data_IF_035537758834
#
_entry.id   IF_035537758834
#
_cell.length_a   1.000
_cell.length_b   1.000
_cell.length_c   1.000
_cell.angle_alpha   90.00
_cell.angle_beta   90.00
_cell.angle_gamma   90.00
#
_symmetry.space_group_name_H-M   'P 1'
#
loop_
_entity.id
_entity.type
_entity.pdbx_description
1 polymer ?
#
# COMPACT_ATOMS: atom_id res chain seq x y z
N UNK A 1 -14.68 -13.88 18.28
CA UNK A 1 -14.80 -12.45 16.64
C UNK A 1 -15.70 -12.83 15.97
N UNK A 2 -16.49 -12.62 15.59
CA UNK A 2 -17.84 -12.41 14.70
C UNK A 2 -17.13 -12.85 13.22
N UNK A 3 -18.03 -13.90 12.78
CA UNK A 3 -17.87 -14.52 11.78
C UNK A 3 -17.85 -13.40 10.31
N UNK A 4 -16.73 -14.01 9.60
CA UNK A 4 -17.27 -12.86 8.02
C UNK A 4 -16.64 -13.61 6.82
N UNK A 5 -16.78 -12.70 5.82
CA UNK A 5 -16.42 -13.74 4.55
C UNK A 5 -15.81 -12.71 3.77
N UNK A 6 -14.49 -13.74 3.74
CA UNK A 6 -13.76 -12.83 2.83
C UNK A 6 -13.86 -13.54 0.85
N UNK A 7 -13.94 -12.42 0.54
CA UNK A 7 -14.43 -12.55 -1.10
C UNK A 7 -12.72 -11.98 -1.67
N UNK A 8 -12.63 -12.67 -2.37
CA UNK A 8 -10.80 -12.23 -3.57
C UNK A 8 -11.96 -12.45 -4.87
N UNK A 9 -11.47 -11.95 -5.81
CA UNK A 9 -12.02 -11.61 -7.41
C UNK A 9 -10.77 -11.69 -7.94
N UNK A 10 -10.40 -12.32 -8.89
CA UNK A 10 -9.83 -12.64 -9.87
C UNK A 10 -9.93 -11.93 -11.18
N UNK A 11 -9.47 -10.92 -11.69
CA UNK A 11 -9.98 -10.03 -12.31
C UNK A 11 -9.35 -11.17 -13.51
N UNK A 12 -8.35 -11.41 -13.88
CA UNK A 12 -8.00 -12.29 -14.58
C UNK A 12 -7.50 -13.79 -14.60
N UNK A 13 -8.38 -14.48 -13.45
CA UNK A 13 -8.57 -15.54 -13.34
C UNK A 13 -7.15 -16.48 -12.46
N UNK A 14 -6.11 -15.46 -12.35
CA UNK A 14 -4.92 -15.92 -12.09
C UNK A 14 -4.67 -14.99 -10.30
N UNK A 15 -4.20 -16.10 -9.57
CA UNK A 15 -4.41 -15.12 -7.96
C UNK A 15 -3.11 -14.70 -7.91
N UNK A 16 -1.81 -14.36 -8.92
CA UNK A 16 -0.98 -13.89 -9.12
C UNK A 16 -0.77 -12.35 -9.69
N UNK A 17 -1.77 -12.30 -10.44
CA UNK A 17 -2.35 -10.96 -11.13
C UNK A 17 -3.35 -9.91 -10.19
N UNK A 18 -3.84 -9.06 -10.79
CA UNK A 18 -4.29 -7.54 -10.31
C UNK A 18 -5.86 -8.62 -9.84
N UNK A 19 -5.91 -8.51 -8.85
CA UNK A 19 -7.58 -8.92 -7.85
C UNK A 19 -7.11 -7.74 -7.29
N UNK A 20 -8.83 -8.56 -6.35
CA UNK A 20 -9.73 -7.31 -5.29
C UNK A 20 -9.63 -8.13 -3.69
N UNK A 21 -10.17 -7.88 -2.88
CA UNK A 21 -10.53 -8.57 -1.77
C UNK A 21 -11.66 -7.39 -0.79
N UNK A 22 -12.55 -7.87 -0.55
CA UNK A 22 -13.73 -7.53 0.40
C UNK A 22 -13.71 -8.39 1.57
N UNK A 23 -14.33 -7.86 2.55
CA UNK A 23 -14.74 -8.52 3.65
C UNK A 23 -16.32 -8.10 4.30
N UNK A 24 -17.15 -8.91 4.52
CA UNK A 24 -18.42 -8.80 4.54
C UNK A 24 -18.92 -7.88 5.47
N UNK A 25 -18.09 -7.87 6.57
CA UNK A 25 -18.68 -6.96 8.03
C UNK A 25 -17.61 -5.13 7.69
N UNK A 26 -16.51 -5.46 6.43
CA UNK A 26 -16.26 -4.36 6.76
C UNK A 26 -16.29 -3.44 5.11
N UNK A 27 -16.34 -2.42 5.23
CA UNK A 27 -16.68 -1.27 4.15
C UNK A 27 -15.63 -0.87 3.40
N UNK A 28 -14.31 -1.33 3.58
CA UNK A 28 -12.82 -1.10 2.77
C UNK A 28 -12.97 -2.72 1.73
N UNK A 29 -11.69 -1.98 0.63
CA UNK A 29 -11.89 -2.89 -0.29
C UNK A 29 -10.15 -3.13 -0.60
N UNK A 30 -9.95 -3.83 -0.81
CA UNK A 30 -8.33 -4.14 -1.09
C UNK A 30 -8.07 -4.14 -2.93
N UNK A 31 -7.13 -4.12 -3.10
CA UNK A 31 -6.84 -4.03 -4.59
C UNK A 31 -5.27 -4.37 -4.52
N UNK A 32 -4.57 -5.51 -5.18
CA UNK A 32 -3.27 -6.13 -5.26
C UNK A 32 -3.33 -6.46 -7.09
N UNK A 33 -1.66 -6.20 -7.58
CA UNK A 33 -1.25 -6.56 -8.21
C UNK A 33 0.15 -6.57 -8.65
N UNK A 34 0.63 -7.03 -9.66
CA UNK A 34 2.01 -6.87 -9.98
C UNK A 34 2.87 -5.68 -10.32
N UNK A 35 3.96 -5.29 -9.85
CA UNK A 35 4.19 -4.27 -11.46
C UNK A 35 4.23 -4.03 -12.44
N UNK A 36 4.27 -5.05 -13.04
CA UNK A 36 4.21 -5.62 -14.79
C UNK A 36 2.46 -5.09 -14.60
N UNK A 37 1.97 -5.26 -14.28
CA UNK A 37 0.62 -4.46 -14.47
C UNK A 37 -0.31 -3.50 -14.71
N UNK A 38 1.00 -2.25 -13.83
CA UNK A 38 0.47 -1.38 -13.11
C UNK A 38 -0.47 -0.36 -14.12
N UNK A 39 -0.65 -0.47 -15.33
CA UNK A 39 -1.26 0.19 -16.05
C UNK A 39 -2.93 -0.11 -16.00
N UNK A 40 -3.07 -1.56 -16.03
CA UNK A 40 -4.42 -2.49 -15.87
C UNK A 40 -4.49 -1.62 -14.12
N UNK A 41 -3.84 -1.67 -12.97
CA UNK A 41 -4.28 -1.21 -12.00
C UNK A 41 -4.42 0.28 -11.90
N UNK A 42 -4.12 0.73 -12.52
CA UNK A 42 -4.16 2.43 -13.25
C UNK A 42 -5.55 2.55 -13.12
N UNK A 43 -6.27 1.44 -14.14
CA UNK A 43 -7.33 2.17 -15.10
C UNK A 43 -8.95 1.65 -13.61
N UNK A 44 -8.26 0.78 -12.91
CA UNK A 44 -9.76 0.81 -11.95
C UNK A 44 -9.76 1.92 -11.17
N UNK A 45 -11.31 2.25 -11.12
CA UNK A 45 -12.37 3.24 -10.06
C UNK A 45 -11.35 3.18 -8.50
N UNK A 46 -10.89 2.56 -7.98
CA UNK A 46 -10.59 2.52 -6.70
C UNK A 46 -9.59 3.59 -6.36
N UNK A 47 -8.45 3.78 -7.71
CA UNK A 47 -7.19 4.52 -7.56
C UNK A 47 -7.89 5.66 -7.11
N UNK A 48 -9.16 6.08 -8.06
CA UNK A 48 -9.36 8.01 -8.05
C UNK A 48 -10.00 7.91 -6.18
N UNK A 49 -10.05 7.39 -5.54
CA UNK A 49 -10.18 7.09 -3.88
C UNK A 49 -9.08 7.36 -3.07
N UNK A 50 -8.90 8.30 -1.64
CA UNK A 50 -8.11 7.97 -0.62
C UNK A 50 -7.89 6.50 -0.43
N UNK A 51 -6.78 6.62 0.12
CA UNK A 51 -6.55 5.29 1.15
C UNK A 51 -4.94 5.04 1.42
N UNK A 52 -4.62 3.74 1.97
CA UNK A 52 -3.53 3.48 1.92
C UNK A 52 -2.62 2.32 1.25
N UNK A 53 -1.45 2.32 0.79
CA UNK A 53 -1.43 1.37 -0.08
C UNK A 53 0.35 0.84 0.57
N UNK A 54 0.73 -0.16 -0.26
CA UNK A 54 2.06 -0.95 -0.33
C UNK A 54 2.81 -1.29 -0.95
N UNK A 55 4.19 -0.95 -1.08
CA UNK A 55 4.89 -1.22 -1.98
C UNK A 55 5.74 -1.96 -1.89
N UNK A 56 5.46 -3.37 -1.79
CA UNK A 56 6.39 -4.56 -1.61
C UNK A 56 7.64 -4.90 -3.00
N UNK A 57 8.85 -5.32 -2.60
CA UNK A 57 9.89 -6.29 -3.14
C UNK A 57 10.95 -6.28 -2.29
N UNK A 58 12.49 -5.95 -3.25
CA UNK A 58 13.61 -6.20 -2.75
C UNK A 58 14.55 -5.08 -2.58
N UNK A 59 15.06 -4.52 -1.56
CA UNK A 59 15.80 -3.69 -1.27
C UNK A 59 17.13 -3.82 -1.89
N UNK A 60 17.38 -3.37 -2.80
CA UNK A 60 19.01 -3.70 -3.47
C UNK A 60 20.33 -3.57 -2.55
N UNK A 61 19.94 -3.03 -1.35
CA UNK A 61 21.47 -2.87 -1.12
C UNK A 61 21.92 -4.00 -0.27
N UNK A 62 20.19 -4.56 0.40
CA UNK A 62 20.76 -5.50 1.61
C UNK A 62 20.16 -6.53 0.73
N UNK A 63 19.60 -6.98 -0.26
CA UNK A 63 19.20 -8.11 -1.03
C UNK A 63 17.44 -8.29 0.06
N UNK A 64 17.08 -7.76 0.98
CA UNK A 64 16.33 -8.61 2.10
C UNK A 64 14.74 -8.02 0.85
N UNK A 65 14.02 -8.81 2.00
CA UNK A 65 12.63 -7.92 1.83
C UNK A 65 12.30 -6.48 2.00
N UNK A 66 11.36 -5.95 1.06
CA UNK A 66 11.37 -4.50 1.44
C UNK A 66 9.86 -3.97 1.20
N UNK A 67 9.27 -3.02 2.11
CA UNK A 67 8.27 -2.23 1.92
C UNK A 67 8.32 -0.61 2.40
N UNK A 68 7.30 -0.26 1.63
CA UNK A 68 7.01 0.95 1.99
C UNK A 68 5.25 1.32 1.72
N UNK A 69 5.28 2.19 3.17
CA UNK A 69 3.63 2.57 3.49
C UNK A 69 3.40 3.66 3.41
N UNK A 70 2.86 3.93 2.59
CA UNK A 70 2.02 5.32 2.22
C UNK A 70 0.87 5.91 2.58
N UNK A 71 0.40 7.04 2.16
CA UNK A 71 -1.30 7.61 2.42
C UNK A 71 -1.50 8.26 1.26
N UNK A 72 -2.57 8.48 0.22
CA UNK A 72 -3.09 9.59 -0.55
C UNK A 72 -4.17 9.30 -0.91
N UNK A 73 -4.84 10.87 -1.30
CA UNK A 73 -6.19 11.62 -1.00
C UNK A 73 -6.25 10.88 -2.50
N UNK A 74 -5.44 10.35 -3.46
CA UNK A 74 -5.76 9.87 -5.12
C UNK A 74 -4.42 8.52 -4.68
N UNK A 75 -5.16 7.69 -4.96
CA UNK A 75 -3.60 6.55 -4.46
C UNK A 75 -3.17 6.49 -5.94
N UNK A 76 -3.94 6.51 -6.94
CA UNK A 76 -3.56 6.67 -8.44
C UNK A 76 -2.33 7.17 -8.67
N UNK A 77 -2.59 8.74 -8.41
CA UNK A 77 -1.65 9.44 -8.75
C UNK A 77 -0.49 9.51 -7.75
N UNK A 78 -0.45 8.83 -6.51
CA UNK A 78 0.77 8.95 -5.44
C UNK A 78 1.12 7.65 -5.85
N UNK A 79 0.78 6.81 -6.21
CA UNK A 79 1.37 5.24 -6.86
C UNK A 79 2.46 5.97 -7.75
N UNK A 80 1.98 6.48 -8.84
CA UNK A 80 2.58 6.72 -10.08
C UNK A 80 3.92 7.74 -9.88
N UNK A 81 3.58 8.21 -8.93
CA UNK A 81 4.90 8.74 -8.64
C UNK A 81 5.86 8.19 -7.86
N UNK A 82 5.83 7.07 -7.70
CA UNK A 82 6.90 5.52 -7.15
C UNK A 82 7.15 4.89 -8.13
N UNK A 83 6.87 5.46 -9.24
CA UNK A 83 7.44 4.62 -10.57
C UNK A 83 9.05 5.22 -10.92
N UNK A 84 9.67 5.77 -10.07
CA UNK A 84 11.05 5.94 -10.21
C UNK A 84 11.83 5.35 -9.16
N UNK A 85 11.09 4.38 -8.40
CA UNK A 85 11.87 3.83 -7.27
C UNK A 85 12.06 2.13 -8.01
N UNK A 86 12.77 1.92 -7.62
CA UNK A 86 13.20 0.40 -8.44
C UNK A 86 12.67 -1.07 -7.48
N UNK A 87 12.55 -0.66 -6.36
CA UNK A 87 12.80 -1.96 -5.50
C UNK A 87 11.32 -2.91 -5.15
N UNK A 88 10.32 -1.96 -5.49
CA UNK A 88 8.93 -2.97 -5.58
C UNK A 88 8.73 -3.07 -6.96
N UNK A 89 8.26 -4.49 -6.78
CA UNK A 89 7.38 -5.27 -7.83
C UNK A 89 5.78 -5.92 -7.92
N UNK A 90 5.21 -5.22 -6.71
CA UNK A 90 3.79 -5.33 -5.74
C UNK A 90 3.51 -4.61 -5.47
N UNK A 91 2.50 -4.29 -5.43
CA UNK A 91 1.39 -2.62 -5.10
C UNK A 91 0.35 -3.52 -4.58
N UNK A 92 -0.05 -3.20 -3.25
CA UNK A 92 -1.83 -3.48 -2.95
C UNK A 92 -2.10 -1.96 -2.01
N UNK A 93 -3.25 -2.04 -2.15
CA UNK A 93 -3.93 -0.44 -1.85
C UNK A 93 -5.10 -0.58 -1.01
N UNK A 94 -5.22 -0.59 -0.13
CA UNK A 94 -6.82 -0.02 0.87
C UNK A 94 -7.92 1.08 0.23
N UNK A 95 -8.71 1.15 0.17
CA UNK A 95 -10.11 2.21 0.46
C UNK A 95 -11.11 1.61 0.82
N UNK A 96 -11.80 2.69 1.66
CA UNK A 96 -13.22 2.73 1.96
C UNK A 96 -14.19 3.02 0.89
N UNK A 97 -15.02 1.52 0.62
CA UNK A 97 -16.03 2.48 -0.32
C UNK A 97 -17.12 3.01 0.20
N UNK A 98 -17.48 2.98 1.62
CA UNK A 98 -18.37 4.67 1.59
C UNK A 98 -17.86 5.43 2.36
N UNK A 99 -16.71 5.97 1.68
CA UNK A 99 -16.18 7.67 1.41
C UNK A 99 -15.97 7.93 3.83
N UNK A 100 -16.14 6.68 3.99
CA UNK A 100 -15.65 7.53 5.59
C UNK A 100 -14.26 7.76 6.00
N UNK A 101 -13.43 7.46 5.20
CA UNK A 101 -12.07 7.35 5.22
C UNK A 101 -11.53 9.07 5.07
N UNK A 102 -11.51 9.32 6.39
CA UNK A 102 -10.77 11.15 6.39
C UNK A 102 -9.26 11.00 6.28
N UNK A 103 -9.13 12.09 5.56
CA UNK A 103 -7.45 12.29 5.65
C UNK A 103 -6.69 12.06 7.05
N UNK A 104 -7.32 12.22 8.13
CA UNK A 104 -7.16 12.47 9.38
C UNK A 104 -6.36 10.79 9.86
N UNK A 105 -7.50 9.79 9.46
CA UNK A 105 -7.68 8.53 9.60
C UNK A 105 -6.73 8.03 8.87
N UNK A 106 -6.27 8.54 7.50
CA UNK A 106 -5.60 7.71 6.46
C UNK A 106 -4.13 7.63 7.12
N UNK A 107 -3.90 8.92 7.24
CA UNK A 107 -2.81 9.34 8.08
C UNK A 107 -2.37 8.67 9.39
N UNK A 108 -3.04 8.36 10.55
CA UNK A 108 -2.87 7.69 11.59
C UNK A 108 -2.71 5.95 11.45
N UNK A 109 -3.41 5.42 10.41
CA UNK A 109 -3.08 4.38 9.78
C UNK A 109 -1.99 4.08 9.29
N UNK A 110 -1.27 4.98 8.43
CA UNK A 110 -0.38 4.86 7.64
C UNK A 110 0.67 4.99 8.86
N UNK A 111 0.95 5.74 9.80
CA UNK A 111 2.15 5.78 11.33
C UNK A 111 1.91 4.61 11.86
N UNK A 112 0.56 3.73 12.23
CA UNK A 112 0.52 2.69 13.05
C UNK A 112 0.76 1.48 12.35
N UNK A 113 0.52 1.52 10.89
CA UNK A 113 1.13 -0.01 9.81
C UNK A 113 3.06 0.61 9.90
N UNK A 114 3.64 1.47 9.45
CA UNK A 114 4.82 1.44 9.67
C UNK A 114 5.12 1.21 10.94
N UNK A 115 5.01 1.81 12.63
CA UNK A 115 5.13 0.89 13.29
C UNK A 115 5.09 -0.60 13.38
N UNK A 116 4.04 -1.12 12.81
CA UNK A 116 3.87 -2.47 12.86
C UNK A 116 4.99 -3.14 12.02
N UNK A 117 5.47 -2.71 10.95
CA UNK A 117 6.58 -3.01 10.14
C UNK A 117 7.34 -3.37 10.72
N UNK A 118 7.99 -1.87 11.21
CA UNK A 118 9.32 -1.93 12.09
C UNK A 118 9.72 -2.79 12.99
N UNK A 119 8.26 -2.92 14.11
CA UNK A 119 8.82 -4.04 15.12
C UNK A 119 8.22 -5.18 14.61
N UNK A 120 7.96 -5.80 13.49
CA UNK A 120 8.01 -6.98 12.79
C UNK A 120 9.19 -7.26 12.16
N UNK A 121 9.99 -6.62 11.87
CA UNK A 121 11.12 -6.56 11.59
C UNK A 121 11.37 -7.66 10.91
N UNK A 122 10.40 -8.16 9.31
CA UNK A 122 10.74 -9.16 8.55
C UNK A 122 10.82 -8.29 7.13
N UNK A 123 10.93 -6.82 7.20
CA UNK A 123 11.14 -6.16 6.11
C UNK A 123 11.94 -4.69 6.04
N UNK A 124 12.73 -4.25 4.93
CA UNK A 124 13.59 -3.58 5.27
C UNK A 124 12.05 -1.94 5.24
N UNK A 125 11.61 -1.02 6.37
CA UNK A 125 11.08 -0.42 6.02
C UNK A 125 11.50 0.78 5.06
N UNK A 126 10.92 0.99 4.07
CA UNK A 126 11.62 1.47 2.97
C UNK A 126 11.43 3.57 3.49
N UNK A 127 10.34 3.74 3.96
CA UNK A 127 10.06 5.22 4.55
C UNK A 127 11.13 5.81 5.24
N UNK A 128 11.70 4.84 5.85
CA UNK A 128 12.92 5.53 6.50
C UNK A 128 13.89 5.89 5.72
N UNK A 129 14.60 5.83 4.96
CA UNK A 129 15.46 5.97 3.80
C UNK A 129 14.77 6.88 2.72
N UNK A 130 13.93 7.04 2.42
CA UNK A 130 13.95 8.46 1.61
C UNK A 130 12.55 8.68 1.36
N UNK A 131 12.36 8.96 2.50
CA UNK A 131 10.69 9.73 2.48
C UNK A 131 10.79 11.49 3.25
N UNK A 132 10.85 12.30 2.39
CA UNK A 132 10.91 13.44 2.85
C UNK A 132 10.77 13.91 4.28
N UNK A 133 9.48 13.66 3.98
CA UNK A 133 8.69 13.78 5.35
C UNK A 133 9.47 13.31 6.78
N UNK A 134 9.97 12.20 6.55
CA UNK A 134 10.36 11.53 7.74
C UNK A 134 11.62 11.64 7.95
N UNK A 135 12.03 11.99 6.77
CA UNK A 135 13.32 12.58 7.13
C UNK A 135 13.81 14.03 7.57
N UNK A 136 12.89 14.65 7.62
CA UNK A 136 13.05 16.15 8.51
C UNK A 136 13.02 15.35 9.88
N UNK A 137 12.30 14.67 9.89
CA UNK A 137 13.37 14.35 11.19
C UNK A 137 14.34 13.77 11.03
N UNK A 138 14.39 13.17 10.35
CA UNK A 138 15.53 12.75 10.79
C UNK A 138 16.91 12.85 10.61
N UNK A 139 16.94 13.94 9.82
CA UNK A 139 17.77 14.31 9.99
C UNK A 139 18.36 14.57 10.96
N UNK A 140 17.75 14.48 11.35
CA UNK A 140 18.44 14.43 12.65
C UNK A 140 18.62 13.61 13.45
N UNK A 141 18.43 13.19 13.09
CA UNK A 141 19.42 12.74 13.85
C UNK A 141 19.99 12.14 13.82
N UNK A 142 19.96 11.88 13.64
CA UNK A 142 20.26 12.04 13.96
C UNK A 142 21.17 12.22 14.29
#
# INVERSE_FOLDING_TARGET
MPTATLKIFLVFGDPKRLRTAELSNWTGKAVAGPRSEFEKVLEREETLNPGVYFLTGIDPDTNKSAIYIGEAESIGDRIKSHLSKDFWNNVAFFISKDENLTKAHIRYIEGRLIEIAKSADRSVVMNSQGSGASSVKRKRKP
#
